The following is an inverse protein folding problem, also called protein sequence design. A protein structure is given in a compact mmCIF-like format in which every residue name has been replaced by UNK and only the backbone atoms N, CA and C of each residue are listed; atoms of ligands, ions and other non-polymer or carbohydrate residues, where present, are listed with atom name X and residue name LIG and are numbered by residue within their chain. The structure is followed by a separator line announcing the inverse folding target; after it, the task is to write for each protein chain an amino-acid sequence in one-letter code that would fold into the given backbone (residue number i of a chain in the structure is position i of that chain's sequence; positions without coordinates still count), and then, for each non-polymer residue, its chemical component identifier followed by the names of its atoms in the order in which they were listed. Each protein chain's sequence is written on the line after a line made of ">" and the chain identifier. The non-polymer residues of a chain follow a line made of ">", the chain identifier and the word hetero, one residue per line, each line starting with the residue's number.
data_IF_413359279445
#
_entry.id   IF_413359279445
#
_cell.length_a   1.000
_cell.length_b   1.000
_cell.length_c   1.000
_cell.angle_alpha   90.00
_cell.angle_beta   90.00
_cell.angle_gamma   90.00
#
_symmetry.space_group_name_H-M   'P 1'
#
loop_
_entity.id
_entity.type
_entity.pdbx_description
1 polymer ?
#
# COMPACT_ATOMS: atom_id res chain seq x y z
N UNK A 1 12.80 -15.42 -55.39
CA UNK A 1 11.39 -15.92 -54.72
C UNK A 1 11.09 -15.27 -53.48
N UNK A 2 11.84 -13.58 -52.83
CA UNK A 2 11.21 -12.99 -52.34
C UNK A 2 10.52 -11.76 -53.09
N UNK A 3 10.50 -11.71 -53.95
CA UNK A 3 9.53 -10.16 -54.78
C UNK A 3 8.30 -11.00 -55.14
N UNK A 4 8.30 -12.04 -55.94
CA UNK A 4 6.96 -13.07 -55.97
C UNK A 4 6.01 -13.16 -55.01
N UNK A 5 6.33 -12.96 -53.79
CA UNK A 5 5.52 -13.27 -52.62
C UNK A 5 5.05 -11.44 -52.31
N UNK A 6 6.13 -10.62 -52.47
CA UNK A 6 5.18 -9.53 -52.04
C UNK A 6 4.54 -9.02 -53.21
N UNK A 7 4.55 -9.36 -54.41
CA UNK A 7 3.67 -9.29 -55.53
C UNK A 7 2.36 -9.56 -54.95
N UNK A 8 2.49 -10.94 -54.94
CA UNK A 8 1.42 -11.27 -54.38
C UNK A 8 0.35 -11.02 -53.30
N UNK A 9 1.04 -10.30 -52.46
CA UNK A 9 0.57 -9.51 -51.11
C UNK A 9 -0.17 -8.56 -51.45
N UNK A 10 0.37 -8.10 -52.40
CA UNK A 10 -0.37 -6.50 -53.11
C UNK A 10 -1.36 -6.88 -53.57
N UNK A 11 -1.71 -7.71 -54.86
CA UNK A 11 -2.60 -8.28 -55.29
C UNK A 11 -3.30 -8.47 -54.42
N UNK A 12 -3.47 -9.40 -53.52
CA UNK A 12 -4.78 -9.93 -52.83
C UNK A 12 -5.05 -8.85 -51.44
N UNK A 13 -4.06 -7.71 -52.06
CA UNK A 13 -4.92 -6.12 -50.58
C UNK A 13 -5.90 -5.62 -51.70
N UNK A 14 -5.62 -5.21 -52.96
CA UNK A 14 -6.11 -4.54 -54.22
C UNK A 14 -7.52 -5.56 -54.10
N UNK A 15 -7.42 -6.85 -54.68
CA UNK A 15 -8.79 -7.50 -54.80
C UNK A 15 -9.75 -7.36 -53.61
N UNK A 16 -9.11 -7.00 -52.15
CA UNK A 16 -10.08 -7.17 -51.37
C UNK A 16 -10.88 -5.86 -51.03
N UNK A 17 -10.55 -4.80 -51.48
CA UNK A 17 -11.21 -3.41 -51.65
C UNK A 17 -12.28 -3.11 -52.42
N UNK A 18 -11.85 -3.99 -53.65
CA UNK A 18 -13.20 -4.48 -55.05
C UNK A 18 -14.74 -4.84 -54.06
N UNK A 19 -14.34 -5.72 -53.05
CA UNK A 19 -15.42 -6.37 -52.74
C UNK A 19 -16.27 -5.39 -51.47
N UNK A 20 -16.04 -4.35 -50.73
CA UNK A 20 -16.28 -2.89 -50.03
C UNK A 20 -17.01 -2.72 -51.11
N UNK A 21 -16.73 -1.95 -52.06
CA UNK A 21 -17.25 -0.76 -52.91
C UNK A 21 -18.89 -1.24 -53.73
N UNK A 22 -19.39 -2.37 -53.23
CA UNK A 22 -20.20 -3.34 -54.18
C UNK A 22 -22.06 -3.24 -53.76
N UNK A 23 -21.79 -2.63 -52.26
CA UNK A 23 -22.67 -2.79 -51.12
C UNK A 23 -23.80 -1.75 -50.58
N UNK A 24 -23.64 -0.88 -52.13
CA UNK A 24 -24.21 0.54 -51.96
C UNK A 24 -25.92 -0.04 -51.99
N UNK A 25 -26.83 -0.55 -51.62
CA UNK A 25 -27.70 -0.47 -52.26
C UNK A 25 -28.56 0.68 -51.83
N UNK A 26 -28.80 1.75 -53.32
CA UNK A 26 -29.78 2.38 -53.14
C UNK A 26 -31.32 2.30 -52.93
N UNK A 27 -31.67 2.45 -51.54
CA UNK A 27 -32.91 1.62 -51.37
C UNK A 27 -33.69 3.13 -51.87
N UNK A 28 -34.24 3.03 -52.83
CA UNK A 28 -35.35 4.23 -53.56
C UNK A 28 -36.39 3.95 -52.29
N UNK A 29 -36.97 5.07 -52.22
CA UNK A 29 -37.69 5.12 -50.94
C UNK A 29 -39.08 4.82 -51.72
N UNK A 30 -40.37 3.77 -52.01
CA UNK A 30 -41.11 3.91 -52.45
C UNK A 30 -41.70 4.48 -51.31
N UNK A 31 -42.77 5.69 -51.50
CA UNK A 31 -43.40 6.07 -51.05
C UNK A 31 -44.83 5.54 -50.69
N UNK A 32 -45.21 4.78 -49.56
CA UNK A 32 -45.66 3.77 -48.99
C UNK A 32 -46.75 4.20 -47.55
N UNK A 33 -48.23 3.99 -47.48
CA UNK A 33 -48.63 3.87 -46.64
C UNK A 33 -48.46 2.88 -45.72
N UNK A 34 -47.86 1.59 -45.59
CA UNK A 34 -47.80 0.76 -45.03
C UNK A 34 -45.93 0.69 -44.58
N UNK A 35 -45.25 0.97 -45.64
CA UNK A 35 -43.56 0.87 -45.29
C UNK A 35 -43.26 2.42 -45.24
N UNK A 36 -41.75 2.63 -44.54
CA UNK A 36 -41.60 3.97 -44.47
C UNK A 36 -41.65 4.60 -43.14
N UNK A 37 -40.71 5.67 -42.98
CA UNK A 37 -40.90 6.61 -41.71
C UNK A 37 -42.41 7.52 -41.96
N UNK A 38 -42.98 7.79 -40.69
CA UNK A 38 -43.96 8.75 -40.74
C UNK A 38 -43.48 10.29 -41.80
N UNK A 39 -42.69 10.35 -42.08
CA UNK A 39 -42.38 11.21 -42.59
C UNK A 39 -42.50 11.31 -44.52
N UNK A 40 -42.14 10.04 -45.02
CA UNK A 40 -42.57 9.17 -46.27
C UNK A 40 -44.09 9.22 -46.23
N UNK A 41 -44.80 8.83 -45.17
CA UNK A 41 -46.11 8.55 -45.02
C UNK A 41 -47.01 9.31 -44.95
N UNK A 42 -46.80 10.72 -44.45
CA UNK A 42 -46.93 12.23 -44.94
C UNK A 42 -46.93 12.65 -46.22
N UNK A 43 -46.10 12.27 -46.73
CA UNK A 43 -45.59 12.73 -48.48
C UNK A 43 -46.47 11.51 -49.60
N UNK A 44 -46.60 10.73 -49.29
CA UNK A 44 -47.43 9.62 -49.87
C UNK A 44 -48.55 10.04 -49.79
N UNK A 45 -49.45 10.54 -48.59
CA UNK A 45 -51.08 11.09 -48.81
C UNK A 45 -51.18 12.61 -49.23
N UNK A 46 -49.88 13.29 -48.99
CA UNK A 46 -50.08 14.38 -49.67
C UNK A 46 -49.63 14.76 -50.95
N UNK A 47 -49.12 13.37 -51.87
CA UNK A 47 -48.93 13.36 -53.25
C UNK A 47 -49.88 12.79 -54.09
N UNK A 48 -50.54 11.81 -53.22
CA UNK A 48 -51.91 10.54 -53.47
C UNK A 48 -53.34 11.84 -53.03
N UNK A 49 -53.56 13.03 -52.50
CA UNK A 49 -54.21 13.53 -52.55
C UNK A 49 -55.43 14.32 -53.62
N UNK A 50 -56.49 14.38 -53.79
CA UNK A 50 -56.98 14.96 -54.86
C UNK A 50 -57.11 16.18 -55.03
N UNK A 51 -56.49 16.97 -55.70
CA UNK A 51 -57.02 18.04 -55.91
C UNK A 51 -58.75 18.58 -56.20
N UNK A 52 -59.05 19.76 -54.62
CA UNK A 52 -60.60 20.43 -54.87
C UNK A 52 -60.55 21.22 -54.54
N UNK A 53 -61.01 22.70 -55.25
CA UNK A 53 -60.77 23.55 -55.27
C UNK A 53 -62.60 24.33 -54.95
N UNK A 54 -63.14 25.22 -54.12
CA UNK A 54 -63.95 26.19 -54.03
C UNK A 54 -63.74 27.22 -53.09
N UNK A 55 -64.15 28.29 -53.47
CA UNK A 55 -64.08 29.51 -52.91
C UNK A 55 -62.82 30.64 -53.24
N UNK A 56 -62.37 29.82 -54.42
CA UNK A 56 -60.56 30.65 -54.43
C UNK A 56 -59.60 29.70 -53.48
N UNK A 57 -59.76 28.96 -52.37
CA UNK A 57 -59.12 28.00 -52.05
C UNK A 57 -58.88 26.50 -53.19
N UNK A 58 -57.47 26.39 -52.41
CA UNK A 58 -56.96 24.83 -52.62
C UNK A 58 -57.60 23.98 -51.79
N UNK A 59 -58.02 22.76 -51.91
CA UNK A 59 -58.25 22.04 -51.29
C UNK A 59 -57.85 20.59 -51.46
N UNK A 60 -57.07 19.64 -50.46
CA UNK A 60 -56.69 18.50 -51.13
C UNK A 60 -57.29 17.23 -50.11
N UNK A 61 -58.33 16.25 -51.33
CA UNK A 61 -58.59 15.34 -50.86
C UNK A 61 -58.09 14.04 -50.10
N UNK A 62 -57.94 13.72 -49.08
CA UNK A 62 -57.43 12.92 -48.61
C UNK A 62 -58.30 11.64 -48.28
N UNK A 63 -58.50 10.47 -48.20
CA UNK A 63 -59.30 9.31 -48.13
C UNK A 63 -59.23 9.30 -46.73
N UNK A 64 -60.26 9.31 -46.03
CA UNK A 64 -60.09 8.95 -44.98
C UNK A 64 -59.62 7.61 -44.15
N UNK A 65 -59.45 6.75 -44.90
CA UNK A 65 -58.78 5.49 -44.54
C UNK A 65 -57.42 5.80 -44.50
N UNK A 66 -56.65 6.20 -45.39
CA UNK A 66 -55.25 6.69 -45.41
C UNK A 66 -55.06 7.44 -44.22
N UNK A 67 -55.48 8.41 -43.48
CA UNK A 67 -55.71 9.53 -42.67
C UNK A 67 -55.76 8.82 -41.58
N UNK A 68 -56.63 7.95 -41.00
CA UNK A 68 -56.49 7.04 -40.25
C UNK A 68 -55.55 6.25 -40.02
N UNK A 69 -55.21 5.39 -40.91
CA UNK A 69 -53.33 4.66 -40.85
C UNK A 69 -52.95 5.37 -40.34
N UNK A 70 -52.24 7.02 -40.64
CA UNK A 70 -51.48 7.53 -40.46
C UNK A 70 -51.31 7.48 -38.86
N UNK A 71 -52.56 8.19 -38.78
CA UNK A 71 -53.14 8.20 -37.35
C UNK A 71 -52.52 7.40 -36.15
N UNK A 72 -52.65 5.99 -36.35
CA UNK A 72 -52.34 4.76 -35.81
C UNK A 72 -51.45 4.47 -36.27
N UNK A 73 -50.36 4.75 -36.87
CA UNK A 73 -48.77 4.45 -36.84
C UNK A 73 -47.95 5.60 -36.87
N UNK A 74 -48.93 6.72 -36.29
CA UNK A 74 -47.95 8.01 -35.66
C UNK A 74 -48.39 7.64 -33.83
N UNK A 75 -49.27 7.10 -33.79
CA UNK A 75 -49.30 6.62 -32.36
C UNK A 75 -48.59 5.93 -31.89
N UNK A 76 -48.75 4.55 -32.38
CA UNK A 76 -47.90 3.51 -32.45
C UNK A 76 -46.33 3.74 -32.36
N UNK A 77 -45.43 4.13 -33.28
CA UNK A 77 -44.14 5.24 -32.94
C UNK A 77 -44.31 5.85 -31.31
N UNK A 78 -45.57 6.82 -31.44
CA UNK A 78 -44.95 7.81 -30.11
C UNK A 78 -45.42 6.45 -28.76
N UNK A 79 -46.26 5.94 -28.52
CA UNK A 79 -46.58 5.21 -27.92
C UNK A 79 -44.65 4.12 -27.36
N UNK A 80 -44.22 3.61 -28.86
CA UNK A 80 -42.97 3.16 -28.86
C UNK A 80 -41.86 3.60 -27.98
N UNK A 81 -42.22 5.13 -28.43
CA UNK A 81 -40.79 5.82 -28.07
C UNK A 81 -41.05 6.48 -26.54
N UNK A 82 -42.23 6.30 -26.32
CA UNK A 82 -42.52 6.75 -24.25
C UNK A 82 -42.31 5.13 -23.81
N UNK A 83 -42.44 4.09 -24.58
CA UNK A 83 -41.94 2.90 -23.83
C UNK A 83 -40.17 2.66 -23.93
N UNK A 84 -39.87 3.01 -24.52
CA UNK A 84 -38.65 3.07 -24.57
C UNK A 84 -37.91 4.07 -23.76
N UNK A 85 -38.36 5.21 -23.75
CA UNK A 85 -38.14 6.48 -22.36
C UNK A 85 -38.43 5.37 -20.97
N UNK A 86 -39.44 5.23 -20.74
CA UNK A 86 -39.61 4.73 -20.06
C UNK A 86 -38.63 3.19 -19.50
N UNK A 87 -38.23 2.75 -20.65
CA UNK A 87 -37.13 1.73 -19.97
C UNK A 87 -35.71 1.87 -19.66
N UNK A 88 -35.45 3.40 -20.51
CA UNK A 88 -34.50 4.08 -20.45
C UNK A 88 -33.97 4.62 -19.11
N UNK A 89 -35.63 5.12 -18.08
CA UNK A 89 -35.29 5.74 -17.30
C UNK A 89 -35.35 4.88 -15.96
N UNK A 90 -35.99 3.76 -16.26
CA UNK A 90 -35.62 2.17 -15.03
C UNK A 90 -34.26 1.74 -15.13
N UNK A 91 -33.81 1.81 -16.51
CA UNK A 91 -32.31 1.19 -16.57
C UNK A 91 -31.00 2.87 -16.12
N UNK A 92 -31.54 3.60 -16.27
CA UNK A 92 -30.73 4.95 -15.42
C UNK A 92 -31.26 4.82 -13.65
N UNK A 93 -32.25 4.24 -13.57
CA UNK A 93 -32.15 4.27 -11.60
C UNK A 93 -31.68 2.80 -11.52
N UNK A 94 -31.34 2.26 -12.17
CA UNK A 94 -30.69 0.54 -12.06
C UNK A 94 -29.61 0.85 -11.73
N UNK A 95 -28.82 1.79 -12.69
CA UNK A 95 -27.21 2.13 -12.57
C UNK A 95 -26.87 2.91 -11.38
N UNK A 96 -27.84 3.94 -11.85
CA UNK A 96 -27.91 5.18 -9.80
C UNK A 96 -27.74 4.00 -8.93
N UNK A 97 -28.50 2.85 -8.57
CA UNK A 97 -28.34 2.69 -7.42
C UNK A 97 -27.49 1.36 -7.47
N UNK A 98 -26.91 0.87 -8.28
CA UNK A 98 -25.92 -0.13 -8.99
C UNK A 98 -24.48 0.70 -8.38
N UNK A 99 -24.66 2.27 -9.05
CA UNK A 99 -22.91 3.38 -8.65
C UNK A 99 -23.25 3.49 -7.22
N UNK A 100 -24.38 3.96 -6.26
CA UNK A 100 -24.46 3.66 -5.14
C UNK A 100 -24.24 2.79 -4.21
N UNK A 101 -24.20 1.96 -5.04
CA UNK A 101 -23.73 0.75 -3.81
C UNK A 101 -22.56 0.24 -4.05
N UNK A 102 -21.92 0.72 -5.58
CA UNK A 102 -20.32 0.98 -5.49
C UNK A 102 -19.36 1.59 -4.89
N UNK A 103 -20.10 2.65 -4.76
CA UNK A 103 -19.22 3.83 -3.86
C UNK A 103 -19.44 3.38 -2.45
N UNK A 104 -20.27 3.20 -1.78
CA UNK A 104 -20.54 2.35 -0.13
C UNK A 104 -19.71 1.71 -0.36
N UNK A 105 -19.82 0.44 -1.28
CA UNK A 105 -18.34 -0.70 -0.70
C UNK A 105 -17.52 -0.20 -1.17
N UNK A 106 -16.63 0.95 -1.89
CA UNK A 106 -15.56 1.86 -2.23
C UNK A 106 -15.43 2.42 -1.01
N UNK A 107 -16.02 3.00 -0.35
CA UNK A 107 -16.12 3.84 1.21
C UNK A 107 -15.60 3.51 1.78
N UNK A 108 -16.26 1.93 2.18
CA UNK A 108 -16.02 0.89 3.05
C UNK A 108 -15.12 0.05 3.21
N UNK A 109 -14.30 -0.19 1.60
CA UNK A 109 -13.15 -0.74 1.73
C UNK A 109 -12.19 0.02 1.96
N UNK A 110 -11.95 1.21 1.48
CA UNK A 110 -11.39 2.48 1.87
C UNK A 110 -10.64 2.81 3.16
N UNK A 111 -12.10 2.63 3.97
CA UNK A 111 -12.04 2.58 5.97
C UNK A 111 -11.71 1.35 6.32
N UNK A 112 -11.49 0.37 5.59
CA UNK A 112 -11.37 -0.88 6.12
C UNK A 112 -9.62 -1.54 5.75
N UNK A 113 -9.20 -0.61 4.90
CA UNK A 113 -7.56 -0.29 4.50
C UNK A 113 -7.24 0.29 5.40
N UNK A 114 -7.68 1.56 5.76
CA UNK A 114 -6.98 2.53 6.71
C UNK A 114 -6.93 1.73 7.98
N UNK A 115 -8.12 1.07 8.49
CA UNK A 115 -7.96 0.34 10.05
C UNK A 115 -7.02 -0.63 9.71
N UNK A 116 -7.02 -1.39 8.81
CA UNK A 116 -6.71 -2.33 8.15
C UNK A 116 -4.71 -2.20 8.64
N UNK A 117 -4.47 -1.16 7.96
CA UNK A 117 -3.14 -0.06 8.06
C UNK A 117 -2.82 -0.26 9.14
N UNK A 118 -3.73 1.14 10.07
CA UNK A 118 -3.65 1.03 11.69
C UNK A 118 -3.32 0.05 12.29
N UNK A 119 -4.00 -1.28 12.18
CA UNK A 119 -3.99 -2.54 13.07
C UNK A 119 -2.72 -3.15 12.79
N UNK A 120 -2.11 -3.48 10.94
CA UNK A 120 -1.29 -3.87 10.78
C UNK A 120 -0.01 -2.95 11.34
N UNK A 121 -0.17 -1.98 11.67
CA UNK A 121 1.44 -1.13 11.75
C UNK A 121 1.18 -1.04 13.19
N UNK A 122 0.33 -1.80 14.38
CA UNK A 122 0.49 -1.69 15.46
C UNK A 122 0.81 -3.25 15.92
N UNK A 123 1.65 -3.00 17.11
CA UNK A 123 1.72 -4.65 17.76
C UNK A 123 2.01 -4.15 19.21
N UNK A 124 1.06 -5.09 19.88
CA UNK A 124 0.73 -4.91 21.35
C UNK A 124 2.00 -4.87 22.13
N UNK A 125 2.49 -4.05 22.96
CA UNK A 125 3.52 -4.08 23.57
C UNK A 125 2.86 -3.35 24.86
N UNK A 126 2.93 -4.08 25.93
CA UNK A 126 2.44 -4.18 27.48
C UNK A 126 0.95 -3.51 27.33
N UNK A 127 0.20 -4.63 26.24
CA UNK A 127 -1.53 -4.33 26.46
C UNK A 127 -1.73 -2.99 25.47
N UNK A 128 -0.75 -1.78 25.23
CA UNK A 128 -1.28 -1.26 23.93
C UNK A 128 -0.68 -1.46 22.88
N UNK A 129 -1.52 -0.85 21.68
CA UNK A 129 -0.80 -0.91 20.37
C UNK A 129 0.13 0.39 20.46
N UNK A 130 1.15 0.00 19.56
CA UNK A 130 2.55 0.57 19.31
C UNK A 130 2.95 0.64 18.08
N UNK A 131 3.38 1.27 16.94
CA UNK A 131 3.67 1.17 15.72
C UNK A 131 4.90 0.24 15.44
N UNK A 132 5.13 -0.33 14.51
CA UNK A 132 6.24 -1.47 14.45
C UNK A 132 7.45 -0.55 14.29
N UNK A 133 7.64 0.48 13.75
CA UNK A 133 8.26 1.35 13.61
C UNK A 133 9.20 1.63 15.28
N UNK A 134 8.28 2.26 16.19
CA UNK A 134 8.05 2.54 17.92
C UNK A 134 8.97 1.31 18.44
N UNK A 135 8.01 0.00 18.19
CA UNK A 135 8.44 -1.38 18.59
C UNK A 135 10.22 -1.29 18.97
N UNK A 136 10.35 -1.60 17.46
CA UNK A 136 11.64 -1.90 16.85
C UNK A 136 13.06 -1.14 17.61
N UNK A 137 12.42 0.44 17.72
CA UNK A 137 13.34 1.15 18.28
C UNK A 137 13.10 0.92 19.99
N UNK A 138 12.03 0.51 20.63
CA UNK A 138 11.95 0.63 22.11
C UNK A 138 12.82 -0.62 22.22
N UNK A 139 12.73 -1.92 21.71
CA UNK A 139 13.66 -2.76 21.63
C UNK A 139 15.21 -2.62 21.40
N UNK A 140 15.30 -2.40 20.36
CA UNK A 140 17.17 -1.24 20.10
C UNK A 140 17.39 -0.43 21.04
N UNK A 141 16.63 0.59 22.26
CA UNK A 141 17.21 0.85 23.16
C UNK A 141 17.11 0.13 23.95
N UNK A 142 16.13 -0.97 24.54
CA UNK A 142 16.87 -1.76 25.77
C UNK A 142 17.77 -2.59 25.33
N UNK A 143 18.14 -3.30 24.32
CA UNK A 143 19.36 -3.91 23.52
C UNK A 143 20.56 -3.24 23.90
N UNK A 144 20.27 -1.89 23.57
CA UNK A 144 21.73 -1.01 23.07
C UNK A 144 21.97 -0.43 24.98
N UNK A 145 20.92 0.03 25.49
CA UNK A 145 20.94 0.02 27.21
C UNK A 145 21.84 -1.15 28.30
N UNK A 146 21.38 -1.89 27.86
CA UNK A 146 21.79 -3.28 28.51
C UNK A 146 22.96 -3.51 28.46
N UNK A 147 23.45 -4.05 26.98
CA UNK A 147 24.80 -3.26 26.78
C UNK A 147 25.95 -2.31 26.95
N UNK A 148 25.55 -1.11 27.10
CA UNK A 148 26.28 -0.16 27.76
C UNK A 148 26.30 -0.48 29.20
N UNK A 149 25.53 -1.39 29.70
CA UNK A 149 25.14 -0.88 31.31
C UNK A 149 26.42 -2.33 31.21
N UNK A 150 26.13 -3.45 30.71
CA UNK A 150 27.09 -4.39 30.54
C UNK A 150 28.37 -4.03 30.72
N UNK A 151 29.05 -3.25 29.67
CA UNK A 151 29.99 -2.63 29.40
C UNK A 151 30.77 -1.87 30.47
N UNK A 152 29.80 -0.84 30.92
CA UNK A 152 30.47 -0.10 32.18
C UNK A 152 30.41 -1.04 33.28
N UNK A 153 29.09 -1.84 33.54
CA UNK A 153 29.91 -3.26 34.51
C UNK A 153 31.23 -3.68 34.43
N UNK A 154 31.39 -4.17 33.07
CA UNK A 154 32.96 -5.09 32.75
C UNK A 154 33.89 -4.23 33.31
N UNK A 155 33.64 -2.74 32.63
CA UNK A 155 35.17 -1.95 33.18
C UNK A 155 34.79 -1.41 34.64
N UNK A 156 33.97 -1.28 35.19
CA UNK A 156 34.50 -0.73 36.75
C UNK A 156 35.04 -1.84 37.44
N UNK A 157 34.43 -3.62 36.96
CA UNK A 157 34.79 -4.62 38.12
C UNK A 157 36.44 -4.97 37.44
N UNK A 158 37.03 -4.38 36.26
CA UNK A 158 38.32 -4.70 35.64
C UNK A 158 38.82 -3.48 36.67
N UNK A 159 38.74 -2.20 36.83
CA UNK A 159 39.01 -1.21 37.44
C UNK A 159 39.24 -1.64 39.29
N UNK A 160 38.08 -2.33 39.04
CA UNK A 160 38.46 -2.49 40.94
C UNK A 160 38.71 -4.04 41.07
N UNK A 161 38.77 -4.55 39.97
CA UNK A 161 39.86 -5.72 40.57
C UNK A 161 41.23 -5.69 40.67
N UNK A 162 42.13 -5.27 39.44
CA UNK A 162 43.43 -3.88 39.64
C UNK A 162 43.87 -4.02 40.81
N UNK A 163 42.59 -2.54 41.32
CA UNK A 163 42.98 -1.57 42.52
C UNK A 163 43.41 -2.96 44.02
N UNK A 164 42.26 -3.90 43.70
CA UNK A 164 42.33 -4.97 44.67
C UNK A 164 43.64 -6.18 44.71
N UNK A 165 43.96 -6.21 43.60
CA UNK A 165 45.25 -6.98 43.65
C UNK A 165 46.39 -6.32 44.22
N UNK A 166 46.44 -4.94 43.49
CA UNK A 166 47.87 -3.80 44.04
C UNK A 166 47.87 -4.25 45.83
N UNK A 167 46.87 -3.67 46.41
CA UNK A 167 46.16 -3.81 47.62
C UNK A 167 46.30 -4.88 48.41
N UNK A 168 46.07 -6.25 47.72
CA UNK A 168 46.57 -7.26 48.20
C UNK A 168 48.51 -7.75 48.19
N UNK A 169 48.78 -7.52 46.84
CA UNK A 169 50.23 -6.96 47.31
C UNK A 169 51.27 -6.24 47.69
N UNK A 170 50.59 -5.35 48.16
CA UNK A 170 50.95 -4.19 48.79
C UNK A 170 51.47 -4.55 50.56
N UNK A 171 50.09 -5.41 51.04
CA UNK A 171 49.96 -5.81 52.28
C UNK A 171 50.83 -6.94 52.18
N UNK A 172 51.07 -7.72 51.54
CA UNK A 172 52.14 -9.18 51.65
C UNK A 172 53.49 -8.77 51.34
N UNK A 173 54.02 -7.60 50.78
CA UNK A 173 54.76 -6.69 50.56
C UNK A 173 55.53 -6.30 52.30
N UNK A 174 54.56 -5.63 52.88
CA UNK A 174 54.81 -5.01 54.34
C UNK A 174 54.69 -5.80 54.66
N UNK A 175 54.50 -7.29 55.18
CA UNK A 175 54.06 -7.96 55.84
C UNK A 175 55.51 -8.67 55.74
N UNK A 176 55.81 -9.16 54.47
CA UNK A 176 57.46 -9.75 54.07
C UNK A 176 58.37 -8.88 55.09
N UNK A 177 58.34 -7.19 54.89
CA UNK A 177 59.03 -6.15 55.10
C UNK A 177 59.02 -6.38 57.04
N UNK A 178 57.67 -6.56 57.51
CA UNK A 178 57.77 -6.71 58.88
C UNK A 178 58.01 -7.48 59.63
N UNK A 179 58.06 -9.29 58.86
CA UNK A 179 58.92 -10.21 59.27
C UNK A 179 60.45 -9.87 59.06
N UNK A 180 61.25 -9.71 58.37
CA UNK A 180 62.16 -9.35 58.14
C UNK A 180 62.68 -8.45 59.28
N UNK A 181 62.19 -6.76 59.54
CA UNK A 181 62.14 -6.22 60.41
C UNK A 181 62.29 -7.53 61.98
N UNK A 182 61.51 -7.80 62.00
CA UNK A 182 61.18 -8.48 63.68
C UNK A 182 62.44 -9.42 63.39
N UNK A 183 62.87 -10.13 62.71
CA UNK A 183 63.94 -11.51 62.76
C UNK A 183 65.13 -9.91 62.16
N UNK A 184 65.69 -8.98 62.13
CA UNK A 184 66.64 -8.10 62.32
C UNK A 184 66.60 -7.83 63.80
N UNK A 185 65.52 -7.61 64.28
CA UNK A 185 65.07 -6.78 65.77
C UNK A 185 65.82 -8.40 66.80
N UNK A 186 65.13 -9.43 66.34
CA UNK A 186 65.56 -10.10 67.00
C UNK A 186 67.37 -11.02 67.17
N UNK A 187 67.70 -10.55 65.68
CA UNK A 187 69.13 -11.24 65.39
C UNK A 187 69.81 -10.06 66.80
N UNK A 188 69.52 -8.68 66.57
CA UNK A 188 70.40 -7.75 66.89
C UNK A 188 70.45 -7.80 68.64
N UNK A 189 68.88 -7.64 68.91
CA UNK A 189 69.27 -8.42 70.53
C UNK A 189 69.58 -9.69 71.05
N UNK A 190 69.82 -10.69 70.23
CA UNK A 190 70.46 -11.70 70.66
C UNK A 190 71.92 -11.86 69.98
N UNK A 191 72.66 -10.97 69.38
CA UNK A 191 73.83 -9.96 69.42
C UNK A 191 74.31 -9.71 70.49
N UNK A 192 73.27 -8.35 71.14
CA UNK A 192 73.53 -7.90 71.77
C UNK A 192 73.62 -8.49 73.37
N UNK A 193 73.15 -9.31 73.11
CA UNK A 193 72.84 -10.14 75.00
C UNK A 193 73.81 -11.27 74.67
N UNK A 194 74.51 -11.56 73.57
CA UNK A 194 76.02 -12.31 73.75
C UNK A 194 76.95 -11.65 74.11
N UNK A 195 77.05 -10.57 73.39
CA UNK A 195 77.92 -9.17 73.41
C UNK A 195 78.02 -8.87 75.15
N UNK A 196 76.78 -8.89 75.39
CA UNK A 196 76.93 -8.35 77.20
C UNK A 196 76.85 -9.76 78.38
N UNK A 197 76.83 -11.47 77.52
CA UNK A 197 77.26 -12.20 78.43
C UNK A 197 78.90 -12.48 78.62
N UNK A 198 79.57 -12.30 77.45
CA UNK A 198 81.44 -12.18 77.09
C UNK A 198 81.77 -10.81 77.97
N UNK A 199 81.05 -9.66 77.71
CA UNK A 199 81.79 -8.59 79.03
C UNK A 199 81.93 -9.10 80.37
N UNK A 200 80.34 -9.65 80.68
CA UNK A 200 80.35 -10.21 81.42
C UNK A 200 81.07 -10.86 82.80
N UNK A 201 81.48 -12.27 81.38
CA UNK A 201 82.45 -13.25 82.12
C UNK A 201 83.55 -12.70 82.15
N UNK A 202 83.88 -11.63 80.82
CA UNK A 202 85.62 -11.03 81.45
C UNK A 202 85.74 -9.54 82.35
N UNK A 203 84.51 -9.35 82.61
CA UNK A 203 84.78 -8.66 83.89
C UNK A 203 84.85 -9.89 85.28
N UNK A 204 83.96 -10.70 85.19
CA UNK A 204 84.34 -12.09 86.28
C UNK A 204 85.67 -12.40 86.46
N UNK A 205 86.66 -12.60 85.33
CA UNK A 205 87.33 -12.87 85.03
C UNK A 205 88.68 -12.37 85.84
N UNK A 206 88.10 -10.95 85.60
CA UNK A 206 89.54 -9.41 85.75
C UNK A 206 89.36 -9.75 87.77
N UNK A 207 88.25 -9.99 87.95
CA UNK A 207 87.89 -9.68 89.32
C UNK A 207 88.60 -11.06 90.59
N UNK A 208 88.47 -11.80 90.27
CA UNK A 208 89.71 -13.22 90.71
C UNK A 208 90.73 -13.34 90.62
#
# INVERSE_FOLDING_TARGET
>A
MKAHKTLFIILTLLAFNLQFAQNTQETQDKLSLDEGSIDSQFDFITTKSGNYRADGKRYEVVRVIHLNKLKTNVLDSLNAANKKESELKSLITTHETTINSLKDKLDQTSTQLASVTEEKDSMSFLGMGVSKGLYNLILWSIIGGLLLFLAMFIFKFRNSNVLTQESKSALSELEAEYEQHRRRALEREQKINRELQDERNKHKKKTT
#
